data_IF_680513523192
#
_entry.id   IF_680513523192
#
_cell.length_a   1.000
_cell.length_b   1.000
_cell.length_c   1.000
_cell.angle_alpha   90.00
_cell.angle_beta   90.00
_cell.angle_gamma   90.00
#
_symmetry.space_group_name_H-M   'P 1'
#
loop_
_entity.id
_entity.type
_entity.pdbx_description
1 polymer ?
#
# COMPACT_ATOMS: atom_id res chain seq x y z
N UNK A 1 -9.93 -3.77 -22.47
CA UNK A 1 -8.77 -3.27 -21.69
C UNK A 1 -9.75 -2.48 -20.69
N UNK A 2 -9.36 -2.03 -20.14
CA UNK A 2 -9.97 -1.38 -18.43
C UNK A 2 -9.00 -0.56 -18.25
N UNK A 3 -9.32 0.97 -18.31
CA UNK A 3 -8.33 1.91 -17.70
C UNK A 3 -9.13 2.43 -16.20
N UNK A 4 -8.42 2.19 -15.22
CA UNK A 4 -8.33 2.38 -13.76
C UNK A 4 -7.65 3.92 -13.52
N UNK A 5 -8.04 4.75 -12.23
CA UNK A 5 -7.93 5.68 -11.62
C UNK A 5 -7.57 5.39 -10.36
N UNK A 6 -6.46 5.57 -9.95
CA UNK A 6 -6.42 5.25 -8.14
C UNK A 6 -6.45 6.43 -7.29
N UNK A 7 -7.44 6.41 -6.36
CA UNK A 7 -7.45 7.56 -5.65
C UNK A 7 -6.93 6.90 -4.10
N UNK A 8 -5.63 7.59 -3.78
CA UNK A 8 -5.03 7.33 -2.48
C UNK A 8 -5.52 8.67 -1.66
N UNK A 9 -6.06 9.09 -0.90
CA UNK A 9 -5.88 10.54 -0.92
C UNK A 9 -4.95 10.25 0.75
N UNK A 10 -4.08 11.40 0.88
CA UNK A 10 -3.15 11.85 2.10
C UNK A 10 -4.42 12.16 3.11
N UNK A 11 -4.48 11.78 4.12
CA UNK A 11 -5.42 12.03 5.21
C UNK A 11 -4.40 12.48 6.61
N UNK A 12 -5.05 13.19 7.33
CA UNK A 12 -4.81 13.45 8.66
C UNK A 12 -5.11 11.81 9.57
N UNK A 13 -4.64 11.17 10.14
CA UNK A 13 -4.96 10.52 10.74
C UNK A 13 -6.28 10.34 11.63
N UNK A 14 -7.20 9.66 11.26
CA UNK A 14 -8.86 9.75 12.14
C UNK A 14 -9.08 8.17 11.75
N UNK A 15 -10.13 7.67 13.00
CA UNK A 15 -10.61 5.85 13.00
C UNK A 15 -11.15 5.54 12.38
N UNK A 16 -11.14 6.58 10.93
CA UNK A 16 -12.02 6.37 9.90
C UNK A 16 -11.59 5.69 8.19
N UNK A 17 -10.44 6.78 8.36
CA UNK A 17 -9.70 7.10 7.28
C UNK A 17 -7.80 7.26 6.72
N UNK A 18 -7.42 6.31 7.20
CA UNK A 18 -6.49 5.68 6.87
C UNK A 18 -5.79 4.70 6.27
N UNK A 19 -4.96 4.74 5.03
CA UNK A 19 -4.29 3.44 4.14
C UNK A 19 -5.29 2.77 2.99
N UNK A 20 -6.53 3.48 3.14
CA UNK A 20 -7.59 3.70 1.59
C UNK A 20 -6.90 3.54 0.73
N UNK A 21 -6.75 3.04 -0.76
CA UNK A 21 -6.85 3.04 -2.00
C UNK A 21 -7.84 2.74 -2.87
N UNK A 22 -8.35 3.31 -3.59
CA UNK A 22 -9.79 3.13 -4.20
C UNK A 22 -9.12 3.31 -5.53
N UNK A 23 -9.73 2.25 -6.41
CA UNK A 23 -10.13 1.75 -7.42
C UNK A 23 -11.23 2.32 -8.50
N UNK A 24 -11.26 3.46 -9.15
CA UNK A 24 -12.34 4.15 -9.99
C UNK A 24 -12.13 3.61 -11.27
N UNK A 25 -12.82 2.89 -12.32
CA UNK A 25 -13.27 2.44 -13.60
C UNK A 25 -13.36 3.85 -14.05
N UNK A 26 -12.07 4.30 -15.02
CA UNK A 26 -12.42 5.55 -16.05
C UNK A 26 -11.60 5.18 -17.17
N UNK A 27 -12.64 3.69 -17.97
CA UNK A 27 -12.49 3.24 -19.01
C UNK A 27 -12.92 4.22 -20.02
N UNK A 28 -14.48 4.62 -19.45
CA UNK A 28 -15.06 5.85 -20.13
C UNK A 28 -14.91 6.69 -18.95
N UNK A 29 -13.79 8.02 -19.29
CA UNK A 29 -13.97 9.13 -18.53
C UNK A 29 -15.30 10.09 -18.67
N UNK A 30 -16.35 9.74 -19.68
CA UNK A 30 -17.56 10.35 -19.10
C UNK A 30 -18.11 9.73 -18.09
N UNK A 31 -17.81 8.44 -17.79
CA UNK A 31 -19.00 7.82 -16.68
C UNK A 31 -18.29 7.00 -15.38
N UNK A 32 -17.20 7.83 -14.59
CA UNK A 32 -16.24 6.94 -13.43
C UNK A 32 -17.05 6.32 -12.58
N UNK A 33 -16.90 5.05 -12.37
CA UNK A 33 -17.37 4.57 -11.23
C UNK A 33 -16.19 4.22 -10.21
N UNK A 34 -16.70 3.87 -9.11
CA UNK A 34 -15.74 2.52 -7.95
C UNK A 34 -15.52 1.69 -7.63
N UNK A 35 -15.01 1.04 -8.44
CA UNK A 35 -15.15 -0.66 -8.39
C UNK A 35 -14.78 -1.70 -7.44
N UNK A 36 -14.01 -1.07 -6.71
CA UNK A 36 -12.67 -1.74 -5.81
C UNK A 36 -11.89 -0.51 -4.96
N UNK A 37 -12.08 -1.27 -3.39
CA UNK A 37 -11.49 -0.21 -2.04
C UNK A 37 -10.86 -1.85 -1.65
N UNK A 38 -8.91 -1.20 -1.45
CA UNK A 38 -8.17 -1.77 -0.81
C UNK A 38 -7.78 -1.39 0.20
N UNK A 39 -8.02 -1.79 1.75
CA UNK A 39 -7.31 -1.04 3.17
C UNK A 39 -6.05 -2.05 3.05
N UNK A 40 -5.33 -0.96 4.20
CA UNK A 40 -4.18 -1.50 4.60
C UNK A 40 -4.69 -2.86 5.72
N UNK A 41 -4.32 -4.06 5.66
CA UNK A 41 -4.01 -5.41 6.25
C UNK A 41 -4.07 -5.71 7.48
N UNK A 42 -4.85 -6.20 7.93
CA UNK A 42 -4.38 -6.66 9.64
C UNK A 42 -5.76 -6.11 10.51
N UNK A 43 -5.18 -7.21 11.70
CA UNK A 43 -6.37 -6.57 13.00
C UNK A 43 -6.07 -5.71 13.47
N UNK A 44 -6.40 -4.44 13.83
CA UNK A 44 -5.93 -3.53 15.04
C UNK A 44 -6.58 -3.79 16.55
N UNK A 45 -5.91 -3.60 17.24
CA UNK A 45 -5.91 -3.46 18.68
C UNK A 45 -6.25 -1.93 19.16
N UNK A 46 -7.16 -1.52 19.71
CA UNK A 46 -7.20 -0.54 20.19
C UNK A 46 -7.58 -0.92 22.07
N UNK A 47 -6.31 -0.07 23.22
CA UNK A 47 -6.47 -0.10 24.30
C UNK A 47 -7.44 1.77 25.10
N UNK A 48 -8.33 2.26 25.20
CA UNK A 48 -9.33 3.15 25.37
C UNK A 48 -8.99 3.52 26.74
N UNK A 49 -8.86 4.85 26.91
CA UNK A 49 -8.59 6.02 28.35
C UNK A 49 -9.03 4.94 29.83
N UNK A 50 -9.67 3.62 29.51
CA UNK A 50 -9.86 3.24 31.00
C UNK A 50 -9.03 1.64 30.84
N UNK A 51 -8.19 1.39 30.24
CA UNK A 51 -7.55 0.43 30.01
C UNK A 51 -8.48 -0.61 29.09
N UNK A 52 -9.64 -0.48 28.53
CA UNK A 52 -10.53 -1.67 27.84
C UNK A 52 -9.80 -1.61 26.29
N UNK A 53 -9.24 -2.84 25.90
CA UNK A 53 -8.90 -3.57 24.95
C UNK A 53 -9.97 -4.14 24.39
N UNK A 54 -10.17 -3.21 22.62
CA UNK A 54 -11.00 -3.70 21.66
C UNK A 54 -10.22 -3.96 20.53
N UNK A 55 -10.77 -5.40 19.65
CA UNK A 55 -9.96 -5.52 17.94
C UNK A 55 -11.02 -4.76 17.25
N UNK A 56 -10.45 -4.45 16.31
CA UNK A 56 -10.65 -4.00 14.90
C UNK A 56 -10.48 -4.62 13.70
N UNK A 57 -11.18 -4.98 12.48
CA UNK A 57 -11.24 -6.06 11.80
C UNK A 57 -10.20 -5.45 10.83
N UNK A 58 -9.76 -3.91 11.24
CA UNK A 58 -8.90 -3.53 10.28
C UNK A 58 -7.53 -2.94 11.42
N UNK A 59 -6.61 -2.31 10.57
CA UNK A 59 -5.36 -1.81 11.48
C UNK A 59 -6.17 -0.41 12.18
N UNK A 60 -5.83 -0.58 13.33
CA UNK A 60 -5.88 0.80 14.54
C UNK A 60 -5.24 1.40 14.37
N UNK A 61 -4.82 2.98 14.00
CA UNK A 61 -4.17 3.51 14.32
C UNK A 61 -3.86 4.73 15.44
N UNK A 62 -3.01 4.47 15.98
CA UNK A 62 -2.72 5.40 17.24
C UNK A 62 -2.49 7.01 16.68
N UNK A 63 -3.09 7.76 17.53
CA UNK A 63 -2.84 9.19 17.38
C UNK A 63 -2.03 10.34 16.64
N UNK A 64 -0.82 9.82 16.79
CA UNK A 64 0.18 10.62 16.01
C UNK A 64 0.90 9.80 15.09
N UNK A 65 0.18 8.57 14.53
CA UNK A 65 0.84 7.74 13.62
C UNK A 65 -0.23 8.28 12.36
N UNK A 66 0.26 8.56 10.93
CA UNK A 66 0.03 8.56 10.03
C UNK A 66 0.16 7.44 9.17
N UNK A 67 -0.89 6.51 8.39
CA UNK A 67 -0.68 5.15 7.75
C UNK A 67 -1.55 5.74 6.06
N UNK A 68 -1.26 6.98 5.76
CA UNK A 68 -1.70 6.98 4.96
C UNK A 68 -0.78 6.60 3.88
N UNK A 69 -1.27 5.84 2.15
CA UNK A 69 -0.50 5.91 1.43
C UNK A 69 0.03 7.50 0.55
N UNK A 70 1.25 7.67 0.97
CA UNK A 70 1.93 8.79 0.67
C UNK A 70 2.96 9.32 -1.06
N UNK A 71 3.19 7.96 -1.59
CA UNK A 71 3.49 7.76 -2.92
C UNK A 71 3.16 6.09 -3.63
N UNK A 72 3.44 6.33 -4.91
CA UNK A 72 2.83 4.99 -5.72
C UNK A 72 3.05 5.48 -7.51
N UNK A 73 3.59 3.83 -7.78
CA UNK A 73 3.52 3.64 -9.16
C UNK A 73 3.02 2.67 -9.62
N UNK A 74 2.23 2.29 -10.86
CA UNK A 74 1.94 1.40 -11.56
C UNK A 74 3.09 0.27 -12.34
N UNK A 75 3.20 -0.70 -12.32
CA UNK A 75 3.97 -1.55 -12.83
C UNK A 75 3.46 -2.48 -13.91
N UNK A 76 3.65 -3.97 -14.15
CA UNK A 76 3.17 -4.78 -14.92
C UNK A 76 1.99 -5.70 -14.42
N UNK A 77 1.57 -6.44 -15.30
CA UNK A 77 0.65 -7.19 -15.04
C UNK A 77 -0.79 -6.45 -14.22
N UNK A 78 -0.46 -4.90 -14.01
CA UNK A 78 -1.90 -4.85 -13.42
C UNK A 78 -1.22 -4.47 -11.68
N UNK A 79 -0.26 -4.39 -11.26
CA UNK A 79 0.45 -3.96 -10.19
C UNK A 79 0.36 -2.63 -9.90
N UNK A 80 -0.12 -2.19 -8.77
CA UNK A 80 0.46 -0.80 -7.89
C UNK A 80 1.32 -1.01 -6.63
N UNK A 81 2.46 -0.19 -7.05
CA UNK A 81 3.49 -0.33 -5.49
C UNK A 81 3.22 1.45 -4.61
N UNK A 82 2.86 0.83 -3.43
CA UNK A 82 2.59 2.05 -2.58
C UNK A 82 3.77 1.87 -1.57
N UNK A 83 4.13 3.22 -1.17
CA UNK A 83 4.63 3.76 0.18
C UNK A 83 3.62 4.38 1.15
N UNK A 84 3.79 4.11 2.11
CA UNK A 84 3.22 4.57 3.25
C UNK A 84 3.59 5.17 3.83
N UNK A 85 3.36 6.40 4.63
CA UNK A 85 3.37 6.81 5.98
C UNK A 85 3.04 5.18 7.13
N UNK A 86 4.33 5.18 8.10
CA UNK A 86 4.64 4.25 9.12
C UNK A 86 3.89 2.93 8.68
N UNK A 87 4.08 2.37 7.52
CA UNK A 87 3.48 1.28 7.20
C UNK A 87 3.86 0.08 6.14
N UNK A 88 5.38 0.72 6.00
CA UNK A 88 5.92 0.51 5.03
C UNK A 88 5.12 0.45 3.47
N UNK A 89 5.58 -0.85 2.56
CA UNK A 89 5.57 -0.68 1.21
C UNK A 89 4.39 -1.51 0.66
N UNK A 90 4.06 -2.01 -0.19
CA UNK A 90 3.00 -2.71 -0.05
C UNK A 90 2.93 -2.78 -2.63
N UNK A 91 2.57 -4.22 -2.29
CA UNK A 91 2.14 -4.70 -3.73
C UNK A 91 0.89 -4.82 -3.62
N UNK A 92 0.15 -4.16 -4.74
CA UNK A 92 -1.37 -4.08 -5.02
C UNK A 92 -2.01 -5.10 -6.13
N UNK A 93 -2.71 -5.80 -6.42
CA UNK A 93 -2.83 -6.30 -7.81
C UNK A 93 -4.29 -5.59 -8.17
N UNK A 94 -4.57 -5.07 -8.79
CA UNK A 94 -5.96 -4.52 -10.00
C UNK A 94 -6.55 -4.92 -11.13
N UNK A 95 -5.47 -6.27 -11.23
CA UNK A 95 -5.98 -6.69 -12.87
C UNK A 95 -7.07 -7.66 -13.09
N UNK A 96 -7.50 -8.19 -11.98
CA UNK A 96 -8.62 -8.91 -11.47
C UNK A 96 -9.72 -8.41 -11.00
N UNK A 97 -9.91 -6.88 -10.49
CA UNK A 97 -10.94 -6.46 -9.91
C UNK A 97 -12.64 -6.52 -10.90
N UNK A 98 -12.79 -6.35 -11.75
CA UNK A 98 -13.57 -6.46 -12.94
C UNK A 98 -14.34 -8.08 -12.57
N UNK A 99 -13.17 -9.21 -12.90
CA UNK A 99 -13.72 -11.03 -12.52
C UNK A 99 -14.36 -10.58 -10.80
N UNK A 100 -14.73 -9.99 -9.99
CA UNK A 100 -14.31 -10.11 -8.66
C UNK A 100 -15.39 -9.48 -8.19
N UNK A 101 -16.27 -8.66 -9.13
CA UNK A 101 -17.54 -7.25 -8.56
C UNK A 101 -18.66 -8.86 -8.64
N UNK A 102 -19.41 -8.52 -7.62
CA UNK A 102 -21.06 -8.60 -7.87
C UNK A 102 -21.73 -8.02 -8.56
N UNK A 103 -22.16 -8.23 -9.20
CA UNK A 103 -23.01 -7.40 -10.39
C UNK A 103 -24.60 -7.52 -9.58
N UNK A 104 -25.75 -6.46 -9.37
CA UNK A 104 -27.16 -6.73 -9.11
C UNK A 104 -27.47 -8.14 -9.65
N UNK A 105 -28.06 -8.39 -9.99
CA UNK A 105 -29.20 -9.50 -10.20
C UNK A 105 -28.20 -10.89 -11.18
N UNK A 106 -26.91 -10.48 -11.04
CA UNK A 106 -25.68 -11.65 -11.83
C UNK A 106 -25.77 -10.47 -12.90
N UNK A 107 -26.01 -9.58 -13.71
CA UNK A 107 -26.10 -8.74 -14.86
C UNK A 107 -25.04 -7.57 -14.98
N UNK A 108 -24.19 -7.95 -15.61
CA UNK A 108 -22.97 -6.66 -15.71
C UNK A 108 -23.17 -5.68 -16.50
N UNK A 109 -23.83 -4.57 -15.62
CA UNK A 109 -24.47 -3.13 -16.06
C UNK A 109 -23.54 -2.00 -16.11
N UNK A 110 -21.85 -1.91 -16.51
CA UNK A 110 -21.02 -0.24 -16.40
C UNK A 110 -21.99 0.94 -16.41
N UNK A 111 -22.91 0.82 -17.59
CA UNK A 111 -23.81 1.95 -17.79
C UNK A 111 -24.52 2.72 -16.73
N UNK A 112 -24.58 1.78 -15.85
CA UNK A 112 -25.53 2.56 -14.41
C UNK A 112 -24.22 2.59 -13.50
N UNK A 113 -22.94 2.21 -13.76
CA UNK A 113 -22.01 2.73 -12.81
C UNK A 113 -21.92 2.07 -10.96
N UNK A 114 -21.42 2.24 -10.54
CA UNK A 114 -21.56 1.78 -9.06
C UNK A 114 -22.86 0.96 -8.59
N UNK A 115 -24.03 1.68 -9.27
CA UNK A 115 -25.48 1.47 -8.40
C UNK A 115 -25.77 -0.13 -9.30
N UNK A 116 -25.26 -0.30 -10.12
CA UNK A 116 -25.49 -1.98 -10.73
C UNK A 116 -24.37 -2.74 -9.96
N UNK A 117 -23.24 -2.89 -8.97
CA UNK A 117 -22.59 -3.35 -8.28
C UNK A 117 -23.46 -3.57 -6.56
N UNK A 118 -23.64 -4.89 -6.18
CA UNK A 118 -23.68 -5.65 -4.82
C UNK A 118 -22.81 -5.50 -4.34
N UNK A 119 -21.91 -5.99 -5.13
CA UNK A 119 -19.92 -6.32 -3.82
C UNK A 119 -18.86 -6.05 -4.74
N UNK A 120 -18.28 -5.02 -4.36
CA UNK A 120 -17.10 -4.06 -4.87
C UNK A 120 -16.38 -5.36 -5.36
N UNK A 121 -15.47 -5.15 -6.08
CA UNK A 121 -14.45 -6.25 -6.75
C UNK A 121 -13.27 -6.27 -5.77
N UNK A 122 -12.50 -7.30 -5.77
CA UNK A 122 -11.47 -7.29 -4.91
C UNK A 122 -9.83 -6.98 -5.44
N UNK A 123 -9.40 -6.40 -4.98
CA UNK A 123 -7.92 -5.55 -5.04
C UNK A 123 -7.02 -6.64 -4.32
N UNK A 124 -6.15 -7.25 -4.48
CA UNK A 124 -5.04 -8.05 -4.03
C UNK A 124 -4.32 -7.64 -3.57
N UNK A 125 -4.19 -8.23 -2.07
CA UNK A 125 -2.72 -7.69 -1.65
C UNK A 125 -1.53 -9.28 -1.78
N UNK A 126 -0.45 -8.42 -2.31
CA UNK A 126 0.86 -9.33 -3.25
C UNK A 126 1.95 -9.10 -2.69
N UNK A 127 1.92 -8.30 -1.85
CA UNK A 127 3.21 -7.96 -1.62
C UNK A 127 3.42 -6.99 -0.04
N UNK A 128 4.36 -7.27 0.81
CA UNK A 128 4.72 -6.14 1.91
C UNK A 128 6.11 -6.16 1.90
N UNK A 129 6.39 -4.97 2.11
CA UNK A 129 8.38 -4.70 2.74
C UNK A 129 8.24 -3.36 3.44
N UNK A 130 8.70 -3.49 4.87
CA UNK A 130 9.11 -2.63 5.53
C UNK A 130 10.77 -2.15 5.67
N UNK A 131 10.94 -0.96 5.25
CA UNK A 131 12.35 -1.18 5.50
C UNK A 131 13.15 -0.97 7.31
N UNK A 132 13.87 -1.87 7.27
CA UNK A 132 14.36 -1.65 8.93
C UNK A 132 15.75 -1.54 8.90
N UNK A 133 16.29 -0.50 8.42
CA UNK A 133 18.11 -0.19 8.34
C UNK A 133 18.90 -1.40 7.59
N UNK A 134 19.72 -0.94 7.10
CA UNK A 134 20.40 -1.57 6.26
C UNK A 134 21.13 -3.33 7.44
N UNK A 135 21.19 -4.34 6.94
CA UNK A 135 22.08 -5.23 7.38
C UNK A 135 23.34 -5.32 8.43
N UNK A 136 24.14 -4.78 7.89
CA UNK A 136 25.01 -4.55 8.44
C UNK A 136 25.56 -3.64 9.42
N UNK A 137 24.29 -3.48 9.80
CA UNK A 137 24.15 -2.17 11.31
C UNK A 137 23.84 -2.91 12.43
N UNK A 138 24.65 -2.92 13.37
CA UNK A 138 24.44 -4.25 14.65
C UNK A 138 23.52 -3.47 15.86
N UNK A 139 23.36 -1.89 15.80
CA UNK A 139 22.52 -1.41 16.42
C UNK A 139 21.26 -0.29 15.58
N UNK A 140 20.71 -0.53 14.70
CA UNK A 140 19.83 0.21 13.57
C UNK A 140 19.15 1.67 14.52
N UNK A 141 18.71 1.08 16.06
CA UNK A 141 17.94 1.88 16.95
C UNK A 141 18.38 2.98 17.83
N UNK A 142 19.88 2.37 17.68
CA UNK A 142 20.72 3.82 18.45
C UNK A 142 21.32 4.58 16.95
N UNK A 143 21.68 3.70 15.86
CA UNK A 143 22.81 4.29 15.35
C UNK A 143 21.57 5.36 14.49
N UNK A 144 20.51 4.62 13.60
CA UNK A 144 19.25 5.52 12.92
C UNK A 144 18.57 6.41 14.07
N UNK A 145 19.08 6.60 15.46
CA UNK A 145 17.98 7.51 16.58
C UNK A 145 16.62 7.25 16.02
N UNK A 146 16.10 6.02 15.83
CA UNK A 146 14.43 6.31 15.51
C UNK A 146 13.51 6.51 16.50
N UNK A 147 14.14 5.96 17.96
CA UNK A 147 13.44 6.24 19.10
C UNK A 147 13.73 8.01 19.46
N UNK A 148 14.20 9.35 18.72
CA UNK A 148 14.82 10.29 18.79
C UNK A 148 14.19 10.96 17.68
N UNK A 149 13.75 10.19 16.65
CA UNK A 149 13.39 10.98 15.46
C UNK A 149 12.20 11.61 15.54
N UNK A 150 11.70 12.67 15.02
CA UNK A 150 10.41 13.14 15.42
C UNK A 150 9.49 12.39 14.53
N UNK A 151 8.15 12.33 15.38
CA UNK A 151 7.57 10.82 14.89
C UNK A 151 6.31 11.73 14.29
N UNK A 152 6.32 12.45 13.38
CA UNK A 152 6.28 13.17 12.30
C UNK A 152 6.95 12.55 11.27
N UNK A 153 8.28 12.58 11.58
CA UNK A 153 9.04 11.88 10.10
C UNK A 153 9.49 10.15 10.41
N UNK A 154 9.88 9.33 11.98
CA UNK A 154 10.04 8.28 11.54
C UNK A 154 10.04 7.34 13.39
N UNK A 155 9.01 8.10 14.20
CA UNK A 155 9.65 7.09 15.60
C UNK A 155 8.67 6.14 15.51
N UNK A 156 10.06 5.17 16.10
CA UNK A 156 9.39 3.67 16.35
C UNK A 156 9.05 3.05 14.84
N UNK A 157 8.46 3.77 14.01
CA UNK A 157 7.95 3.01 12.46
C UNK A 157 8.66 3.68 11.40
N UNK A 158 9.26 2.86 10.07
CA UNK A 158 10.01 3.76 8.98
C UNK A 158 9.15 4.51 8.45
N UNK A 159 9.42 5.65 7.69
CA UNK A 159 8.60 6.64 7.16
C UNK A 159 9.18 6.37 5.76
N UNK A 160 8.28 5.72 4.49
CA UNK A 160 8.57 5.88 3.36
C UNK A 160 8.09 7.09 2.54
N UNK A 161 8.93 7.67 1.79
CA UNK A 161 8.66 8.83 1.02
C UNK A 161 8.85 8.66 -0.10
N UNK A 162 9.35 8.14 -1.03
CA UNK A 162 9.30 8.01 -2.58
C UNK A 162 9.28 6.50 -2.64
N UNK A 163 8.18 6.35 -3.80
CA UNK A 163 7.96 5.33 -4.66
C UNK A 163 8.86 5.24 -5.58
N UNK A 164 9.60 4.37 -6.38
CA UNK A 164 9.13 4.40 -8.17
C UNK A 164 9.67 2.74 -8.54
N UNK A 165 8.81 2.27 -9.41
CA UNK A 165 8.87 1.07 -9.94
C UNK A 165 9.58 1.23 -11.18
N UNK A 166 10.44 0.06 -11.35
CA UNK A 166 11.41 0.12 -12.58
C UNK A 166 10.72 -1.29 -13.16
N UNK A 167 10.10 -1.04 -14.69
CA UNK A 167 10.26 -2.34 -15.62
C UNK A 167 10.64 -3.28 -15.44
N UNK A 168 11.93 -3.63 -14.63
CA UNK A 168 12.74 -4.64 -15.05
C UNK A 168 11.97 -5.39 -13.45
N UNK A 169 11.04 -5.15 -12.94
CA UNK A 169 10.60 -5.65 -11.99
C UNK A 169 11.39 -5.08 -10.37
N UNK A 170 12.23 -4.04 -10.55
CA UNK A 170 12.26 -3.39 -9.14
C UNK A 170 11.20 -2.36 -8.24
N UNK A 171 11.57 -2.49 -7.05
CA UNK A 171 10.94 -1.35 -6.16
C UNK A 171 11.75 -0.52 -5.66
N UNK A 172 11.91 0.93 -5.81
CA UNK A 172 13.01 1.75 -5.43
C UNK A 172 12.17 2.34 -4.03
N UNK A 173 12.20 2.47 -2.80
CA UNK A 173 11.45 2.64 -1.79
C UNK A 173 12.47 3.95 -1.27
N UNK A 174 12.44 5.14 -0.79
CA UNK A 174 13.04 6.06 0.13
C UNK A 174 12.71 6.25 1.25
N UNK A 175 13.28 5.54 1.86
CA UNK A 175 13.10 6.03 3.64
C UNK A 175 13.47 7.06 4.30
N UNK A 176 12.83 8.19 4.98
CA UNK A 176 13.52 8.93 5.71
C UNK A 176 14.98 8.78 6.42
N UNK A 177 14.70 8.17 7.23
CA UNK A 177 15.88 8.12 8.60
C UNK A 177 17.19 7.14 7.58
N UNK A 178 16.50 5.95 7.01
CA UNK A 178 17.86 4.04 6.73
C UNK A 178 18.27 4.70 5.33
N UNK A 179 17.38 5.50 4.32
CA UNK A 179 18.30 5.55 3.14
C UNK A 179 17.01 5.19 2.21
N UNK A 180 17.89 4.51 1.41
CA UNK A 180 17.46 3.77 -0.29
C UNK A 180 17.31 2.34 0.01
N UNK A 181 16.07 1.79 -0.76
CA UNK A 181 15.95 0.06 -0.47
C UNK A 181 15.53 -0.42 -1.66
N UNK A 182 16.51 -0.97 -2.09
CA UNK A 182 16.10 -1.86 -3.60
C UNK A 182 15.50 -3.17 -3.15
N UNK A 183 13.39 -3.57 -3.66
CA UNK A 183 13.40 -4.64 -3.20
C UNK A 183 12.90 -5.36 -4.66
N UNK A 184 12.40 -6.17 -4.69
CA UNK A 184 11.30 -7.16 -5.75
C UNK A 184 10.73 -8.41 -5.39
N UNK A 185 9.79 -7.79 -5.92
CA UNK A 185 8.48 -8.88 -5.77
C UNK A 185 8.61 -10.01 -6.21
N UNK A 186 8.78 -11.08 -5.71
CA UNK A 186 8.57 -12.53 -6.46
C UNK A 186 7.71 -12.26 -7.66
N UNK A 187 6.76 -11.97 -7.77
CA UNK A 187 5.56 -11.78 -9.43
C UNK A 187 6.40 -11.03 -10.50
N UNK A 188 7.73 -10.30 -9.96
CA UNK A 188 7.92 -8.89 -10.43
C UNK A 188 9.21 -9.79 -11.12
N UNK A 189 9.76 -11.44 -10.71
CA UNK A 189 11.37 -11.21 -11.27
C UNK A 189 11.23 -11.89 -12.43
N UNK A 190 12.16 -11.29 -13.37
CA UNK A 190 12.72 -12.01 -14.72
C UNK A 190 13.72 -12.11 -14.86
N UNK A 191 13.96 -13.49 -15.17
CA UNK A 191 15.29 -13.92 -15.82
C UNK A 191 16.12 -13.34 -16.89
N UNK A 192 15.64 -12.49 -17.18
CA UNK A 192 16.52 -11.49 -18.36
C UNK A 192 17.23 -10.32 -17.35
N UNK A 193 16.36 -10.12 -16.15
CA UNK A 193 17.31 -9.05 -15.63
C UNK A 193 17.63 -9.64 -14.35
N UNK A 194 18.20 -10.48 -13.95
CA UNK A 194 18.59 -11.12 -12.77
C UNK A 194 19.94 -9.83 -12.48
N UNK A 195 19.96 -9.21 -11.42
CA UNK A 195 21.26 -8.33 -10.80
C UNK A 195 21.77 -9.56 -9.67
N UNK A 196 22.89 -9.84 -10.23
CA UNK A 196 23.88 -10.81 -9.35
C UNK A 196 24.11 -10.00 -7.90
N UNK A 197 24.25 -10.33 -6.69
CA UNK A 197 24.68 -9.30 -5.50
C UNK A 197 25.87 -9.04 -6.26
N UNK A 198 25.99 -7.35 -5.66
CA UNK A 198 27.43 -6.66 -6.27
C UNK A 198 28.06 -6.77 -5.16
N UNK A 199 28.20 -8.08 -4.00
CA UNK A 199 28.93 -8.46 -3.38
C UNK A 199 29.06 -9.44 -2.66
N UNK A 200 30.08 -10.74 -3.24
CA UNK A 200 30.29 -12.19 -2.49
C UNK A 200 30.59 -11.85 -1.27
N UNK A 201 29.25 -13.02 -0.53
CA UNK A 201 29.16 -13.74 0.66
C UNK A 201 30.36 -14.36 1.32
#
# INVERSE_FOLDING_TARGET
WRHYTLIAPEYGSNNNHTGYVRTIDTTDPAKPFLVSEWKLPGRGVREDANGTVSEHEHHYIPNIYIYSPHNGDTGTNGNVYWTHYHAGSWVTGHDRIWETIVWKDGVVAPDQGWQAIEQLGTTDTLGYYLPHGPDWMDNATQELEYDMADCWASCMIPFDWGLQYDPRGYIYISEMVSGIYVVQYDGDKDPKYYYPPLFNT
#
